data_IF_592231418683
#
_entry.id   IF_592231418683
#
_cell.length_a   1.000
_cell.length_b   1.000
_cell.length_c   1.000
_cell.angle_alpha   90.00
_cell.angle_beta   90.00
_cell.angle_gamma   90.00
#
_symmetry.space_group_name_H-M   'P 1'
#
loop_
_entity.id
_entity.type
_entity.pdbx_description
1 polymer ?
#
# COMPACT_ATOMS: atom_id res chain seq x y z
N UNK A 1 4.68 7.88 13.54
CA UNK A 1 3.84 7.64 12.26
C UNK A 1 4.90 6.65 11.97
N UNK A 2 4.20 5.20 11.43
CA UNK A 2 4.67 4.29 12.04
C UNK A 2 5.24 3.22 10.85
N UNK A 3 6.34 2.74 11.23
CA UNK A 3 7.28 1.26 10.71
C UNK A 3 5.98 0.65 10.01
N UNK A 4 4.68 0.66 10.31
CA UNK A 4 3.44 -0.16 9.83
C UNK A 4 3.44 -0.06 8.08
N UNK A 5 3.38 1.52 8.27
CA UNK A 5 3.13 1.86 6.55
C UNK A 5 4.42 1.34 5.83
N UNK A 6 5.52 1.59 6.26
CA UNK A 6 6.50 1.11 5.65
C UNK A 6 7.10 -0.57 5.30
N UNK A 7 6.60 -0.93 6.41
CA UNK A 7 6.36 -2.62 6.45
C UNK A 7 4.43 -3.13 4.90
N UNK A 8 3.74 -2.14 4.73
CA UNK A 8 2.63 -2.34 3.93
C UNK A 8 3.32 -1.75 2.84
N UNK A 9 4.23 -0.77 2.31
CA UNK A 9 4.98 0.00 1.43
C UNK A 9 5.55 -1.61 0.86
N UNK A 10 6.15 -2.11 1.37
CA UNK A 10 7.24 -3.08 0.45
C UNK A 10 6.54 -4.43 0.09
N UNK A 11 5.03 -4.42 -0.18
CA UNK A 11 4.84 -5.66 -1.02
C UNK A 11 4.74 -5.26 -2.76
N UNK A 12 5.52 -3.69 -3.03
CA UNK A 12 5.95 -2.89 -3.93
C UNK A 12 6.82 -2.72 -4.02
N UNK A 13 8.05 -3.94 -3.55
CA UNK A 13 9.39 -3.56 -2.93
C UNK A 13 10.21 -5.30 -3.36
N UNK A 14 11.35 -4.95 -3.49
CA UNK A 14 12.42 -6.10 -3.44
C UNK A 14 13.61 -6.34 -2.56
N UNK A 15 13.77 -7.32 -1.79
CA UNK A 15 15.03 -7.04 -1.09
C UNK A 15 16.43 -7.74 -1.33
N UNK A 16 17.35 -7.25 -0.79
CA UNK A 16 18.47 -7.65 -0.61
C UNK A 16 18.45 -8.64 0.56
N UNK A 17 20.07 -8.97 0.56
CA UNK A 17 20.62 -9.14 2.15
C UNK A 17 20.32 -8.21 3.06
N UNK A 18 20.76 -6.80 3.10
CA UNK A 18 21.01 -5.77 4.19
C UNK A 18 19.53 -4.54 3.85
N UNK A 19 19.15 -4.73 2.57
CA UNK A 19 18.21 -3.39 1.98
C UNK A 19 17.08 -3.87 1.72
N UNK A 20 15.85 -3.01 2.07
CA UNK A 20 15.02 -2.99 1.28
C UNK A 20 14.88 -2.18 0.22
N UNK A 21 14.50 -2.16 -1.24
CA UNK A 21 14.06 -1.37 -2.49
C UNK A 21 12.58 -1.49 -2.47
N UNK A 22 12.34 -0.22 -2.68
CA UNK A 22 10.67 0.09 -3.60
C UNK A 22 11.25 1.35 -5.02
N UNK A 23 10.27 0.75 -6.15
CA UNK A 23 10.79 1.34 -7.45
C UNK A 23 9.18 1.79 -7.60
N UNK A 24 9.32 3.18 -7.92
CA UNK A 24 8.21 4.09 -8.70
C UNK A 24 7.92 4.98 -9.40
N UNK A 25 7.17 4.89 -10.07
CA UNK A 25 6.88 6.07 -11.43
C UNK A 25 6.86 7.68 -11.21
N UNK A 26 6.49 7.66 -9.68
CA UNK A 26 6.37 9.07 -8.67
C UNK A 26 7.88 9.87 -8.07
N UNK A 27 8.40 10.04 -8.35
CA UNK A 27 9.79 10.90 -7.32
C UNK A 27 8.95 11.35 -6.37
N UNK A 28 8.27 11.62 -5.95
CA UNK A 28 7.54 12.57 -4.87
C UNK A 28 7.23 11.39 -3.97
N UNK A 29 6.13 10.44 -4.10
CA UNK A 29 6.10 9.20 -3.51
C UNK A 29 7.33 8.37 -2.81
N UNK A 30 8.23 8.15 -3.43
CA UNK A 30 9.57 8.12 -3.26
C UNK A 30 10.41 8.83 -2.61
N UNK A 31 10.25 10.07 -2.03
CA UNK A 31 10.66 11.19 -1.30
C UNK A 31 9.97 10.75 -0.45
N UNK A 32 8.60 11.04 0.09
CA UNK A 32 8.21 10.74 0.86
C UNK A 32 8.19 9.65 1.68
N UNK A 33 8.46 8.53 1.12
CA UNK A 33 8.67 6.65 1.78
C UNK A 33 10.31 7.08 2.52
N UNK A 34 11.79 8.04 1.87
CA UNK A 34 12.65 8.12 2.28
C UNK A 34 12.59 9.32 3.53
N UNK A 35 11.83 10.31 3.73
CA UNK A 35 11.45 10.94 4.73
C UNK A 35 10.52 9.81 5.66
N UNK A 36 9.99 9.06 5.51
CA UNK A 36 9.64 7.79 6.55
C UNK A 36 10.37 7.17 7.20
N UNK A 37 11.18 6.64 6.59
CA UNK A 37 12.59 5.94 6.88
C UNK A 37 13.40 6.91 7.56
N UNK A 38 13.63 8.11 7.25
CA UNK A 38 14.34 9.13 8.40
C UNK A 38 13.75 9.18 9.75
N UNK A 39 12.56 9.12 9.49
CA UNK A 39 11.60 9.26 11.06
C UNK A 39 11.84 8.04 11.79
N UNK A 40 12.62 7.02 11.61
CA UNK A 40 12.47 5.64 12.12
C UNK A 40 14.09 6.01 12.52
N UNK A 41 14.90 6.83 12.36
CA UNK A 41 16.13 7.39 12.55
C UNK A 41 16.94 6.36 11.87
N UNK A 42 16.85 6.28 10.33
CA UNK A 42 17.56 5.28 10.00
C UNK A 42 17.92 6.46 8.33
N UNK A 43 19.06 5.74 7.80
CA UNK A 43 19.00 6.32 6.29
C UNK A 43 18.68 6.01 5.42
N UNK A 44 18.29 6.32 4.19
CA UNK A 44 17.64 6.25 3.10
C UNK A 44 18.15 6.79 1.64
N UNK A 45 18.10 6.08 0.74
CA UNK A 45 18.90 6.49 -0.45
C UNK A 45 18.03 6.69 -1.71
N UNK A 46 17.57 7.85 -2.01
CA UNK A 46 16.96 7.89 -3.22
C UNK A 46 17.65 8.25 -4.86
N UNK A 47 17.79 7.56 -5.78
CA UNK A 47 18.11 7.68 -6.89
C UNK A 47 17.09 7.26 -8.19
N UNK A 48 17.41 7.78 -9.65
CA UNK A 48 17.09 6.99 -10.51
C UNK A 48 17.39 5.99 -11.47
N UNK A 49 16.49 4.63 -11.33
CA UNK A 49 17.03 3.63 -12.32
C UNK A 49 16.93 4.16 -13.36
N UNK A 50 18.57 3.87 -14.32
CA UNK A 50 18.16 3.76 -15.84
C UNK A 50 17.65 4.80 -16.71
N UNK A 51 17.90 4.93 -17.52
CA UNK A 51 17.04 6.44 -18.10
C UNK A 51 15.82 6.05 -18.07
N UNK A 52 15.19 5.12 -17.71
CA UNK A 52 13.37 4.85 -17.39
C UNK A 52 13.09 6.20 -16.34
N UNK A 53 11.99 6.62 -16.85
CA UNK A 53 11.55 7.72 -15.16
C UNK A 53 10.81 6.93 -14.34
N UNK A 54 11.96 5.84 -13.85
CA UNK A 54 11.60 4.98 -12.22
C UNK A 54 12.52 5.84 -11.34
N UNK A 55 11.86 5.96 -10.19
CA UNK A 55 13.03 5.95 -8.94
C UNK A 55 12.77 5.26 -7.82
N UNK A 56 13.55 4.78 -6.84
CA UNK A 56 14.23 4.06 -6.35
C UNK A 56 14.14 4.92 -5.00
N UNK A 57 13.64 4.35 -3.75
CA UNK A 57 13.87 4.69 -2.34
C UNK A 57 14.76 3.21 -2.16
N UNK A 58 15.58 2.84 -1.11
CA UNK A 58 16.50 1.99 -0.52
C UNK A 58 17.11 2.22 0.36
N UNK A 59 16.57 1.49 1.68
CA UNK A 59 16.78 1.69 2.86
C UNK A 59 17.50 0.01 3.62
N UNK A 60 17.95 0.34 5.09
CA UNK A 60 18.69 -0.70 5.72
C UNK A 60 16.93 -1.82 6.03
N UNK A 61 17.32 -3.13 6.20
CA UNK A 61 16.23 -4.11 6.95
C UNK A 61 16.29 -3.63 8.33
N UNK A 62 17.32 -3.17 9.24
CA UNK A 62 16.78 -2.77 10.47
C UNK A 62 16.24 -1.81 10.92
N UNK A 63 15.85 -1.11 9.68
CA UNK A 63 14.89 -0.07 10.05
C UNK A 63 13.49 -0.86 10.79
N UNK A 64 13.27 -1.83 9.45
CA UNK A 64 11.70 -2.30 10.31
C UNK A 64 12.07 -3.64 11.13
N UNK A 65 13.83 -3.98 11.48
CA UNK A 65 13.54 -5.60 12.20
C UNK A 65 12.72 -5.40 13.54
N UNK A 66 12.39 -6.35 13.86
CA UNK A 66 11.56 -6.14 15.40
C UNK A 66 10.46 -6.13 15.19
N UNK A 67 9.61 -5.15 14.56
CA UNK A 67 8.88 -4.27 14.52
C UNK A 67 7.67 -5.35 14.24
N UNK A 68 6.65 -5.53 15.24
CA UNK A 68 5.17 -5.72 15.47
C UNK A 68 4.40 -5.19 15.29
N UNK A 69 3.26 -5.65 14.47
CA UNK A 69 2.29 -4.68 14.34
C UNK A 69 1.04 -4.96 15.33
N UNK A 70 0.91 -3.96 16.42
CA UNK A 70 0.28 -4.54 17.62
C UNK A 70 -1.36 -3.38 18.05
N UNK A 71 -1.23 -1.95 17.66
CA UNK A 71 -1.89 -1.13 17.85
C UNK A 71 -2.99 -1.06 16.36
N UNK A 72 -4.22 -0.37 17.00
CA UNK A 72 -5.18 -0.21 16.15
C UNK A 72 -4.14 0.07 14.42
N UNK A 73 -3.82 1.79 15.05
CA UNK A 73 -3.17 2.45 14.36
C UNK A 73 -2.11 2.01 13.22
N UNK A 74 -1.09 0.79 14.22
CA UNK A 74 -0.28 0.23 13.15
C UNK A 74 -1.11 -0.34 11.73
N UNK A 75 -1.82 -0.89 12.47
CA UNK A 75 -2.95 -1.92 11.35
C UNK A 75 -3.41 -1.17 10.45
N UNK A 76 -3.90 -0.02 10.81
CA UNK A 76 -4.51 1.34 9.75
C UNK A 76 -3.41 1.71 8.61
N UNK A 77 -2.12 1.76 9.09
CA UNK A 77 -0.99 2.48 8.47
C UNK A 77 -0.48 1.32 7.44
N UNK A 78 -0.48 0.73 8.21
CA UNK A 78 -0.27 -1.06 7.81
C UNK A 78 -1.20 -1.08 6.08
N UNK A 79 -2.81 -0.76 6.42
CA UNK A 79 -3.27 -1.01 5.44
C UNK A 79 -3.34 0.05 4.74
N UNK A 80 -2.71 1.17 4.66
CA UNK A 80 -2.11 2.02 3.90
C UNK A 80 -1.20 2.65 3.15
N UNK A 81 -0.56 1.48 3.51
CA UNK A 81 0.69 0.94 2.84
C UNK A 81 0.78 0.21 1.82
N UNK A 82 0.14 -0.89 2.13
CA UNK A 82 -0.55 -1.83 1.22
C UNK A 82 -1.18 -1.25 -0.03
N UNK A 83 -2.11 -0.67 0.46
CA UNK A 83 -3.19 -0.15 -0.45
C UNK A 83 -2.44 0.81 -1.43
N UNK A 84 -0.76 1.75 -0.92
CA UNK A 84 -0.26 2.45 -2.03
C UNK A 84 0.56 1.66 -2.98
N UNK A 85 0.89 0.30 -2.67
CA UNK A 85 1.55 -1.08 -3.22
C UNK A 85 0.34 -1.69 -4.44
N UNK A 86 -0.36 -2.20 -3.44
CA UNK A 86 -1.43 -3.23 -4.47
C UNK A 86 -2.72 -2.71 -4.46
N UNK A 87 -3.11 -2.02 -3.67
CA UNK A 87 -4.56 -1.23 -3.99
C UNK A 87 -4.58 -0.44 -5.41
N UNK A 88 -6.22 -0.11 -5.73
CA UNK A 88 -6.27 0.15 -7.31
C UNK A 88 -7.79 1.35 -7.04
N UNK A 89 -7.72 1.89 -7.99
CA UNK A 89 -8.81 3.43 -7.96
C UNK A 89 -9.06 3.21 -9.36
N UNK A 90 -10.33 3.54 -9.73
CA UNK A 90 -10.36 4.31 -11.30
C UNK A 90 -9.56 5.00 -11.60
N UNK A 91 -9.02 4.46 -13.26
CA UNK A 91 -7.64 5.38 -13.60
C UNK A 91 -8.54 7.04 -14.25
N UNK A 92 -9.90 7.24 -14.22
CA UNK A 92 -10.55 8.02 -15.01
C UNK A 92 -11.37 8.78 -13.89
N UNK A 93 -11.59 9.81 -13.80
CA UNK A 93 -12.50 10.75 -13.02
C UNK A 93 -13.86 10.43 -12.85
N UNK A 94 -14.48 10.10 -13.98
CA UNK A 94 -15.63 10.18 -14.44
C UNK A 94 -16.46 8.21 -14.44
N UNK A 95 -14.95 7.84 -13.94
CA UNK A 95 -15.29 6.53 -13.81
C UNK A 95 -16.45 6.06 -12.85
N UNK A 96 -16.98 4.96 -12.69
CA UNK A 96 -17.58 4.70 -11.38
C UNK A 96 -16.60 4.03 -10.57
N UNK A 97 -16.93 4.66 -9.41
CA UNK A 97 -15.82 4.73 -8.33
C UNK A 97 -15.58 3.32 -7.70
N UNK A 98 -14.34 3.07 -7.39
CA UNK A 98 -14.14 1.45 -6.96
C UNK A 98 -12.94 1.75 -5.99
N UNK A 99 -13.06 0.88 -4.90
CA UNK A 99 -11.21 1.03 -4.46
C UNK A 99 -11.18 -0.67 -4.04
N UNK A 100 -10.40 -1.30 -4.44
CA UNK A 100 -9.87 -3.00 -4.53
C UNK A 100 -8.67 -3.19 -3.83
N UNK A 101 -7.73 -4.42 -3.48
CA UNK A 101 -6.78 -4.22 -3.40
C UNK A 101 -6.91 -5.99 -3.87
N UNK A 102 -5.35 -6.35 -4.97
CA UNK A 102 -4.90 -7.38 -5.13
C UNK A 102 -3.97 -7.72 -4.96
N UNK A 103 -3.48 -9.07 -4.80
CA UNK A 103 -1.84 -10.05 -4.34
C UNK A 103 -1.93 -11.68 -4.99
N UNK A 104 -1.10 -12.01 -5.56
CA UNK A 104 -1.22 -13.40 -5.78
C UNK A 104 -0.94 -14.42 -4.15
N UNK A 105 -0.48 -13.77 -3.40
CA UNK A 105 -0.90 -14.50 -2.09
C UNK A 105 -2.08 -14.06 -1.70
N UNK A 106 -3.07 -15.22 -1.02
CA UNK A 106 -4.75 -14.82 -0.62
C UNK A 106 -4.36 -14.96 0.95
N UNK A 107 -3.35 -15.30 1.41
CA UNK A 107 -3.36 -15.55 2.93
C UNK A 107 -2.83 -13.62 3.67
N UNK A 108 -1.95 -12.99 2.68
CA UNK A 108 -1.42 -12.01 3.03
C UNK A 108 -2.54 -11.05 2.64
N UNK A 109 -3.29 -11.35 1.84
CA UNK A 109 -4.55 -9.93 1.08
C UNK A 109 -5.94 -10.07 2.00
N UNK A 110 -5.59 -11.55 2.42
CA UNK A 110 -7.61 -12.46 3.93
C UNK A 110 -6.55 -10.92 4.70
N UNK A 111 -5.31 -11.00 5.55
CA UNK A 111 -4.94 -10.02 6.68
C UNK A 111 -5.46 -8.86 6.53
N UNK A 112 -4.89 -8.46 5.53
CA UNK A 112 -4.94 -6.45 5.15
C UNK A 112 -6.93 -6.25 5.06
N UNK A 113 -7.26 -7.19 4.84
CA UNK A 113 -8.64 -7.48 4.88
C UNK A 113 -9.54 -7.47 6.62
N UNK A 114 -8.76 -8.44 7.14
CA UNK A 114 -9.20 -8.58 8.71
C UNK A 114 -9.06 -7.45 9.47
N UNK A 115 -7.62 -6.60 9.24
CA UNK A 115 -7.18 -5.02 9.10
C UNK A 115 -8.42 -4.22 9.22
N UNK A 116 -9.00 -4.14 7.52
CA UNK A 116 -9.75 -3.01 7.32
C UNK A 116 -11.56 -3.43 7.98
N UNK A 117 -11.44 -4.49 7.92
CA UNK A 117 -12.87 -5.11 8.97
C UNK A 117 -12.67 -4.95 10.23
N UNK A 118 -11.81 -4.95 10.92
CA UNK A 118 -11.62 -4.80 12.30
C UNK A 118 -11.77 -2.74 13.11
N UNK A 119 -11.34 -2.24 11.41
CA UNK A 119 -11.45 -1.16 11.66
C UNK A 119 -12.70 -0.21 10.92
N UNK A 120 -13.71 -1.15 10.91
CA UNK A 120 -15.11 -0.98 10.44
C UNK A 120 -15.17 -0.02 8.95
N UNK A 121 -14.56 -0.79 8.38
CA UNK A 121 -14.16 -0.71 6.96
C UNK A 121 -14.86 -2.03 5.96
N UNK A 122 -16.17 -2.10 5.65
CA UNK A 122 -16.82 -3.42 5.27
C UNK A 122 -16.24 -3.34 4.13
N UNK A 123 -15.35 -5.19 3.46
CA UNK A 123 -15.23 -5.30 2.66
C UNK A 123 -15.64 -6.65 1.55
N UNK A 124 -15.56 -6.22 0.37
CA UNK A 124 -15.97 -7.62 -0.26
C UNK A 124 -15.59 -9.02 -0.21
N UNK A 125 -16.03 -10.09 -1.06
CA UNK A 125 -15.84 -11.19 -1.21
C UNK A 125 -14.36 -11.00 -1.92
N UNK A 126 -13.38 -11.79 -1.11
CA UNK A 126 -12.05 -12.43 -2.07
C UNK A 126 -12.38 -13.18 -3.25
N UNK A 127 -12.28 -12.95 -4.28
CA UNK A 127 -12.16 -13.39 -5.66
C UNK A 127 -11.11 -14.03 -6.70
N UNK A 128 -10.57 -14.59 -7.63
CA UNK A 128 -10.25 -14.05 -8.41
C UNK A 128 -10.84 -13.77 -9.73
N UNK A 129 -10.91 -12.98 -10.50
CA UNK A 129 -11.80 -12.56 -11.73
C UNK A 129 -10.76 -13.26 -12.83
N UNK A 130 -9.45 -13.68 -12.69
CA UNK A 130 -8.90 -13.71 -14.04
C UNK A 130 -8.61 -15.92 -13.78
N UNK A 131 -9.49 -16.15 -12.93
CA UNK A 131 -8.59 -17.86 -12.44
C UNK A 131 -8.33 -18.66 -13.62
N UNK A 132 -8.64 -18.60 -14.90
CA UNK A 132 -8.00 -18.99 -15.99
C UNK A 132 -6.99 -18.28 -16.65
N UNK A 133 -6.05 -16.82 -16.42
CA UNK A 133 -5.23 -16.56 -17.03
C UNK A 133 -4.16 -16.70 -15.99
N UNK A 134 -4.85 -15.99 -14.39
CA UNK A 134 -3.86 -16.60 -13.68
C UNK A 134 -4.60 -16.28 -12.18
N UNK A 135 -4.31 -18.02 -11.67
CA UNK A 135 -5.26 -18.60 -10.85
C UNK A 135 -4.64 -18.15 -9.56
N UNK A 136 -3.85 -17.48 -9.25
CA UNK A 136 -3.51 -17.01 -8.48
C UNK A 136 -3.65 -15.23 -7.84
N UNK A 137 -4.07 -14.67 -9.09
CA UNK A 137 -4.45 -13.18 -9.24
C UNK A 137 -5.76 -13.21 -8.09
N UNK A 138 -5.52 -12.75 -6.61
CA UNK A 138 -6.99 -12.80 -5.63
C UNK A 138 -7.43 -11.33 -5.64
N UNK A 139 -8.30 -10.88 -5.40
CA UNK A 139 -8.79 -9.24 -5.12
C UNK A 139 -10.01 -9.67 -4.02
N UNK A 140 -10.48 -8.59 -3.34
CA UNK A 140 -11.39 -7.99 -2.77
C UNK A 140 -11.50 -6.47 -3.25
N UNK A 141 -12.88 -5.76 -2.99
CA UNK A 141 -13.46 -4.72 -2.81
C UNK A 141 -13.72 -3.77 -1.94
N UNK A 142 -13.56 -2.38 -1.21
CA UNK A 142 -14.12 -1.89 -0.55
C UNK A 142 -15.60 -1.74 -0.90
N UNK A 143 -16.06 -2.18 0.51
CA UNK A 143 -17.58 -1.93 0.15
C UNK A 143 -18.21 -0.40 -0.26
N UNK A 144 -18.88 0.09 -1.24
CA UNK A 144 -19.27 1.37 -1.85
C UNK A 144 -20.04 2.08 0.02
N UNK A 145 -20.32 1.69 0.64
CA UNK A 145 -20.94 2.06 1.98
C UNK A 145 -19.96 2.43 2.91
N UNK A 146 -18.50 1.72 2.38
CA UNK A 146 -17.67 2.31 3.50
C UNK A 146 -16.42 3.03 2.95
N UNK A 147 -16.35 3.18 1.40
CA UNK A 147 -15.66 4.27 0.56
C UNK A 147 -14.80 5.26 1.16
N UNK A 148 -15.94 6.10 1.89
CA UNK A 148 -15.92 7.62 2.40
C UNK A 148 -14.93 7.21 4.05
N UNK A 149 -15.30 6.22 4.77
CA UNK A 149 -14.56 5.72 5.84
C UNK A 149 -13.53 5.32 5.49
N UNK A 150 -12.81 4.37 4.19
CA UNK A 150 -11.48 4.14 3.75
C UNK A 150 -10.71 5.49 3.83
N UNK A 151 -11.48 6.22 2.74
CA UNK A 151 -10.60 7.71 2.47
C UNK A 151 -10.33 8.64 3.17
N UNK A 152 -11.38 8.41 4.70
CA UNK A 152 -11.15 9.01 5.66
C UNK A 152 -10.17 8.16 6.92
N UNK A 153 -9.99 7.29 7.08
CA UNK A 153 -9.36 6.20 8.01
C UNK A 153 -8.11 5.33 7.20
N UNK A 154 -8.16 5.47 6.32
CA UNK A 154 -6.82 4.73 5.56
C UNK A 154 -6.44 5.82 4.84
N UNK A 155 -6.78 5.98 3.33
CA UNK A 155 -6.72 7.02 3.18
C UNK A 155 -5.02 6.71 1.74
N UNK A 156 -4.52 7.87 1.05
CA UNK A 156 -3.29 7.32 0.40
C UNK A 156 -1.99 8.70 0.27
N UNK A 157 -0.84 8.00 0.26
CA UNK A 157 -0.08 8.50 -0.06
C UNK A 157 0.68 8.91 -1.16
N UNK A 158 0.35 7.57 -1.94
CA UNK A 158 0.66 7.90 -3.05
C UNK A 158 -0.32 9.16 -4.39
N UNK A 159 0.58 10.14 -4.73
CA UNK A 159 -0.37 10.89 -5.01
C UNK A 159 -1.22 11.24 -6.15
N UNK A 160 -1.33 9.93 -7.19
CA UNK A 160 -2.75 9.53 -7.59
C UNK A 160 -3.93 9.28 -7.10
N UNK A 161 -3.91 8.30 -6.11
CA UNK A 161 -4.43 7.25 -5.37
C UNK A 161 -5.09 7.97 -4.41
N UNK A 162 -4.55 9.12 -3.73
CA UNK A 162 -4.84 10.32 -3.07
C UNK A 162 -5.83 10.68 -3.65
N UNK A 163 -5.46 11.85 -4.50
CA UNK A 163 -6.43 12.74 -5.48
C UNK A 163 -7.68 12.18 -5.40
N UNK A 164 -8.21 10.84 -6.22
CA UNK A 164 -9.18 9.90 -5.99
C UNK A 164 -10.26 9.78 -4.92
N UNK A 165 -9.34 9.65 -3.78
CA UNK A 165 -9.95 8.93 -2.28
C UNK A 165 -10.49 10.34 -1.86
N UNK A 166 -9.98 11.26 -2.02
CA UNK A 166 -10.13 12.46 -1.69
C UNK A 166 -11.45 13.56 -1.92
N UNK A 167 -11.66 12.67 -3.12
CA UNK A 167 -12.99 13.43 -4.05
C UNK A 167 -13.96 12.05 -3.42
N UNK A 168 -13.78 11.05 -2.51
CA UNK A 168 -14.98 10.09 -1.85
C UNK A 168 -15.06 10.18 -0.81
N UNK A 169 -14.94 11.75 0.08
CA UNK A 169 -15.01 12.23 1.58
C UNK A 169 -16.21 12.83 1.40
#
# INVERSE_FOLDING_TARGET
MSKAYLLGALHDGCATKYTYRISQKHEDYVKQLAELVKQTGYSAWTYREGSRNVFVVEFSKASLSGFEITTNQDKLDYAAGYFDAEGSVPVKEDARAYVYFCQKNREDLEEVKAFLEEAGICCGKTHNPSARKDPDYWRFFVSSKSRSDFAKKIGSRHPVKRKILEKMI
#
